data_IF_739983258773
#
_entry.id   IF_739983258773
#
_cell.length_a   1.000
_cell.length_b   1.000
_cell.length_c   1.000
_cell.angle_alpha   90.00
_cell.angle_beta   90.00
_cell.angle_gamma   90.00
#
_symmetry.space_group_name_H-M   'P 1'
#
loop_
_entity.id
_entity.type
_entity.pdbx_description
1 polymer ?
#
# COMPACT_ATOMS: atom_id res chain seq x y z
N UNK A 1 -12.74 7.67 -5.15
CA UNK A 1 -11.23 8.04 -4.93
C UNK A 1 -10.35 8.26 -3.84
N UNK A 2 -10.12 7.44 -3.65
CA UNK A 2 -8.79 7.75 -2.40
C UNK A 2 -7.81 8.43 -3.22
N UNK A 3 -7.66 9.83 -2.13
CA UNK A 3 -6.71 11.10 -2.81
C UNK A 3 -5.43 10.28 -1.78
N UNK A 4 -4.40 9.57 -2.96
CA UNK A 4 -3.24 9.31 -2.25
C UNK A 4 -2.00 9.83 -2.38
N UNK A 5 -1.95 11.28 -2.95
CA UNK A 5 -0.89 12.14 -2.61
C UNK A 5 -1.08 12.88 -1.15
N UNK A 6 -1.67 12.71 -0.37
CA UNK A 6 -1.95 13.05 0.82
C UNK A 6 -1.40 11.78 1.75
N UNK A 7 -1.23 10.76 1.33
CA UNK A 7 -0.44 9.52 2.20
C UNK A 7 0.66 9.81 2.92
N UNK A 8 1.13 9.18 4.23
CA UNK A 8 2.36 9.92 4.38
C UNK A 8 2.63 8.44 4.46
N UNK A 9 4.53 8.22 4.47
CA UNK A 9 4.96 7.22 4.63
C UNK A 9 4.79 6.75 5.78
N UNK A 10 4.84 5.46 6.14
CA UNK A 10 4.21 4.78 7.77
C UNK A 10 3.01 4.70 7.72
N UNK A 11 2.60 5.53 6.79
CA UNK A 11 0.88 5.10 6.41
C UNK A 11 -0.19 3.51 6.13
N UNK A 12 -0.41 3.12 7.02
CA UNK A 12 -0.89 1.26 6.62
C UNK A 12 -1.94 1.37 5.39
N UNK A 13 -1.96 0.80 4.60
CA UNK A 13 -2.82 0.62 3.47
C UNK A 13 -3.26 -1.16 3.61
N UNK A 14 -4.96 -1.11 3.13
CA UNK A 14 -5.72 -2.69 2.73
C UNK A 14 -5.46 -2.20 1.54
N UNK A 15 -5.08 -3.49 0.69
CA UNK A 15 -5.25 -4.22 -0.43
C UNK A 15 -6.05 -4.65 -0.72
N UNK A 16 -6.21 -5.00 -2.20
CA UNK A 16 -7.18 -6.21 -2.27
C UNK A 16 -6.67 -7.39 -1.59
N UNK A 17 -7.48 -8.48 -2.00
CA UNK A 17 -7.61 -10.05 -1.25
C UNK A 17 -7.21 -9.67 0.21
N UNK A 18 -7.11 -8.40 0.58
CA UNK A 18 -6.84 -8.41 2.29
C UNK A 18 -5.28 -8.56 2.99
N UNK A 19 -4.10 -8.25 1.78
CA UNK A 19 -3.00 -7.86 1.79
C UNK A 19 -3.18 -6.55 2.55
N UNK A 20 -2.20 -6.56 3.74
CA UNK A 20 -2.20 -5.34 4.32
C UNK A 20 -0.63 -4.67 4.30
N UNK A 21 -0.17 -3.56 3.54
CA UNK A 21 1.07 -3.04 3.14
C UNK A 21 1.48 -1.44 4.12
N UNK A 22 2.11 -1.05 4.63
CA UNK A 22 2.52 0.28 4.85
C UNK A 22 3.54 0.91 3.67
N UNK A 23 3.21 2.28 3.41
CA UNK A 23 3.95 2.96 3.11
C UNK A 23 5.32 3.35 2.99
N UNK A 24 5.92 2.92 2.32
CA UNK A 24 7.51 3.59 2.52
C UNK A 24 8.21 4.67 1.88
N UNK A 25 7.63 4.90 0.38
CA UNK A 25 7.73 5.96 -0.21
C UNK A 25 6.40 6.24 -0.77
N UNK A 26 6.07 8.05 -0.98
CA UNK A 26 4.95 8.23 -1.94
C UNK A 26 5.60 9.29 -2.84
N UNK A 27 5.35 8.64 -4.22
CA UNK A 27 6.13 10.06 -5.25
C UNK A 27 5.23 11.02 -5.77
N UNK A 28 3.88 11.29 -4.59
CA UNK A 28 3.33 12.01 -5.07
C UNK A 28 2.55 12.53 -6.13
N UNK A 29 2.33 11.37 -7.12
CA UNK A 29 1.89 11.40 -8.32
C UNK A 29 0.65 11.11 -8.29
N UNK A 30 0.27 10.83 -7.30
CA UNK A 30 -1.42 10.52 -7.11
C UNK A 30 -1.95 9.26 -7.68
N UNK A 31 -0.87 8.50 -8.20
CA UNK A 31 -0.99 7.05 -8.81
C UNK A 31 -0.57 6.01 -7.86
N UNK A 32 0.56 6.13 -7.66
CA UNK A 32 1.55 5.50 -7.19
C UNK A 32 2.46 5.64 -5.64
N UNK A 33 2.34 4.39 -5.31
CA UNK A 33 3.17 4.58 -3.98
C UNK A 33 3.95 3.38 -3.68
N UNK A 34 5.04 3.40 -2.97
CA UNK A 34 5.81 2.18 -2.63
C UNK A 34 5.56 1.73 -1.34
N UNK A 35 5.37 0.56 -1.40
CA UNK A 35 4.99 -0.41 -0.09
C UNK A 35 5.68 -0.93 0.14
N UNK A 36 5.57 -1.60 2.08
CA UNK A 36 5.84 -2.70 2.15
C UNK A 36 4.76 -3.45 2.27
N UNK A 37 4.90 -4.83 2.48
CA UNK A 37 3.68 -5.97 2.49
C UNK A 37 4.15 -6.21 4.15
N UNK A 38 2.85 -6.32 4.77
CA UNK A 38 3.22 -6.68 6.27
C UNK A 38 1.80 -7.79 6.54
N UNK A 39 1.27 -8.11 5.70
CA UNK A 39 0.56 -9.38 5.61
C UNK A 39 -0.04 -9.77 4.16
N UNK A 40 0.49 -11.10 3.59
CA UNK A 40 -0.51 -11.29 2.74
C UNK A 40 -0.91 -12.45 2.57
N UNK A 41 -2.18 -12.73 3.02
CA UNK A 41 -3.06 -14.48 3.19
C UNK A 41 -2.83 -14.95 1.57
N UNK A 42 -2.94 -14.56 0.86
CA UNK A 42 -2.42 -14.91 -0.59
C UNK A 42 -1.03 -15.40 -1.09
N UNK A 43 -0.16 -14.85 -0.45
CA UNK A 43 1.11 -15.26 -0.69
C UNK A 43 2.17 -14.74 0.48
N UNK A 44 2.31 -15.22 1.64
CA UNK A 44 2.93 -14.88 2.44
C UNK A 44 4.51 -15.10 2.66
N UNK A 45 4.99 -15.52 1.19
CA UNK A 45 6.15 -15.26 0.94
C UNK A 45 6.56 -13.76 0.98
N UNK A 46 5.71 -13.19 0.33
CA UNK A 46 5.71 -11.65 -0.14
C UNK A 46 6.00 -10.52 1.22
N UNK A 47 5.48 -10.96 2.33
CA UNK A 47 5.33 -10.49 3.66
C UNK A 47 6.63 -9.67 3.93
N UNK A 48 6.77 -8.37 3.82
CA UNK A 48 8.60 -8.05 3.58
C UNK A 48 8.94 -7.65 2.53
N UNK A 49 8.43 -7.75 1.05
CA UNK A 49 8.46 -7.42 -0.29
C UNK A 49 8.15 -5.61 -0.18
N UNK A 50 8.57 -5.05 -0.81
CA UNK A 50 8.43 -3.60 -1.14
C UNK A 50 8.37 -3.72 -2.61
N UNK A 51 7.46 -3.29 -2.96
CA UNK A 51 6.51 -2.84 -4.10
C UNK A 51 5.87 -1.98 -4.55
N UNK A 52 5.93 -1.98 -5.93
CA UNK A 52 4.79 -0.36 -6.01
C UNK A 52 3.29 -0.72 -6.40
N UNK A 53 2.67 0.02 -5.05
CA UNK A 53 1.20 -0.02 -5.24
C UNK A 53 0.31 1.34 -6.33
N UNK A 54 -0.75 0.45 -7.24
CA UNK A 54 -1.14 1.48 -7.42
C UNK A 54 -2.26 1.95 -6.61
N UNK A 55 -2.94 3.62 -7.12
CA UNK A 55 -4.32 3.90 -5.79
C UNK A 55 -5.70 3.07 -6.26
N UNK A 56 -5.38 2.19 -7.22
CA UNK A 56 -6.83 1.58 -7.08
C UNK A 56 -6.66 0.45 -6.82
N UNK A 57 -5.56 -0.13 -6.37
CA UNK A 57 -5.29 -1.65 -4.72
C UNK A 57 -5.60 -1.05 -4.26
N UNK A 58 -5.69 0.06 -3.82
CA UNK A 58 -6.07 0.49 -2.04
C UNK A 58 -7.78 0.66 -2.35
N UNK A 59 -7.67 -0.54 -1.13
CA UNK A 59 -9.31 -0.73 -0.57
C UNK A 59 -9.68 0.04 0.46
N UNK A 60 -8.71 -0.06 1.35
CA UNK A 60 -8.56 1.01 2.53
C UNK A 60 -7.52 1.93 3.16
N UNK A 61 -7.42 2.95 3.93
CA UNK A 61 -6.53 3.54 4.43
C UNK A 61 -6.57 3.46 5.83
N UNK A 62 -5.62 2.45 6.66
CA UNK A 62 -5.86 1.76 7.87
C UNK A 62 -5.79 3.27 9.36
N UNK A 63 -4.61 4.08 8.67
CA UNK A 63 -4.26 5.10 9.42
C UNK A 63 -4.01 5.06 10.82
#
# INVERSE_FOLDING_TARGET
>A
MIDVTAVAVGTRLKLGDGVVAEVTENMADGQWLQVRYLESPGRPAEVGAVELCHAQDIVKILS
#
